data_IF_583736317936
#
_entry.id   IF_583736317936
#
_cell.length_a   1.000
_cell.length_b   1.000
_cell.length_c   1.000
_cell.angle_alpha   90.00
_cell.angle_beta   90.00
_cell.angle_gamma   90.00
#
_symmetry.space_group_name_H-M   'P 1'
#
loop_
_entity.id
_entity.type
_entity.pdbx_description
1 polymer ?
#
# COMPACT_ATOMS: atom_id res chain seq x y z
N UNK A 1 25.24 15.68 -25.38
CA UNK A 1 25.84 14.81 -23.78
C UNK A 1 23.96 13.75 -23.40
N UNK A 2 24.61 12.07 -23.38
CA UNK A 2 23.76 11.46 -22.73
C UNK A 2 23.55 11.70 -21.51
N UNK A 3 22.75 11.41 -20.00
CA UNK A 3 22.60 10.99 -18.95
C UNK A 3 22.11 9.87 -18.67
N UNK A 4 22.82 8.71 -18.41
CA UNK A 4 22.40 7.70 -17.78
C UNK A 4 21.77 7.51 -16.25
N UNK A 5 20.30 7.32 -16.03
CA UNK A 5 19.92 7.28 -14.53
C UNK A 5 19.95 5.26 -14.23
N UNK A 6 19.89 4.88 -13.29
CA UNK A 6 19.80 3.35 -13.02
C UNK A 6 19.61 3.25 -11.66
N UNK A 7 18.84 2.24 -11.15
CA UNK A 7 18.48 1.43 -10.33
C UNK A 7 19.44 -0.13 -10.09
N UNK A 8 19.95 -0.15 -9.24
CA UNK A 8 20.77 -1.76 -9.04
C UNK A 8 19.70 -2.35 -7.91
N UNK A 9 19.29 -3.73 -8.18
CA UNK A 9 18.36 -4.11 -7.02
C UNK A 9 19.49 -5.57 -6.47
N UNK A 10 19.12 -5.68 -5.66
CA UNK A 10 20.12 -6.93 -4.71
C UNK A 10 19.06 -7.99 -4.43
N UNK A 11 19.07 -8.93 -4.91
CA UNK A 11 17.92 -10.40 -4.02
C UNK A 11 19.05 -10.45 -2.75
N UNK A 12 17.43 -10.75 -1.89
CA UNK A 12 18.03 -10.63 -0.68
C UNK A 12 18.52 -12.36 0.04
N UNK A 13 18.56 -12.95 -0.80
CA UNK A 13 18.76 -14.12 0.07
C UNK A 13 19.96 -14.94 -1.23
N UNK A 14 20.37 -14.09 -2.61
CA UNK A 14 21.59 -14.42 -2.85
C UNK A 14 22.47 -12.94 -3.68
N UNK A 15 23.75 -13.56 -4.05
CA UNK A 15 24.47 -11.97 -4.92
C UNK A 15 24.29 -11.98 -6.57
N UNK A 16 22.66 -12.20 -6.87
CA UNK A 16 22.22 -11.77 -7.49
C UNK A 16 21.35 -10.70 -8.01
N UNK A 17 22.24 -9.88 -9.00
CA UNK A 17 21.89 -8.47 -9.21
C UNK A 17 20.91 -8.37 -10.02
N UNK A 18 20.16 -7.20 -10.61
CA UNK A 18 19.43 -7.06 -11.31
C UNK A 18 19.48 -5.36 -11.60
N UNK A 19 19.69 -4.53 -12.53
CA UNK A 19 19.90 -3.12 -13.06
C UNK A 19 18.59 -2.52 -14.13
N UNK A 20 18.55 -1.85 -13.47
CA UNK A 20 17.48 -1.22 -14.37
C UNK A 20 17.36 0.58 -14.80
N UNK A 21 16.88 0.87 -15.84
CA UNK A 21 17.70 2.54 -15.79
C UNK A 21 17.36 3.07 -17.52
N UNK A 22 17.24 4.25 -17.23
CA UNK A 22 17.16 5.08 -18.88
C UNK A 22 18.70 5.64 -19.33
N UNK A 23 18.54 6.37 -19.91
CA UNK A 23 19.08 7.05 -20.73
C UNK A 23 18.58 8.22 -21.65
N UNK A 24 18.77 9.40 -21.48
CA UNK A 24 18.06 10.98 -21.64
C UNK A 24 18.94 11.19 -22.27
N UNK A 25 18.65 11.85 -24.01
CA UNK A 25 19.34 12.97 -24.70
C UNK A 25 19.17 14.00 -24.85
N UNK A 26 19.95 15.21 -24.68
CA UNK A 26 19.22 16.40 -25.28
C UNK A 26 19.77 16.72 -26.49
N UNK A 27 19.33 17.03 -27.67
CA UNK A 27 19.61 17.63 -28.84
C UNK A 27 19.02 18.87 -28.98
N UNK A 28 20.19 19.74 -29.19
CA UNK A 28 19.38 21.09 -29.72
C UNK A 28 18.62 21.25 -30.90
N UNK A 29 17.50 21.78 -30.74
CA UNK A 29 15.64 22.39 -31.75
C UNK A 29 15.42 20.80 -31.62
N UNK A 30 15.79 19.37 -31.16
CA UNK A 30 14.74 18.22 -31.25
C UNK A 30 14.05 18.09 -29.82
N UNK A 31 12.98 17.17 -30.22
CA UNK A 31 12.74 16.24 -29.23
C UNK A 31 13.68 15.46 -27.91
N UNK A 32 13.38 15.42 -27.02
CA UNK A 32 14.29 14.62 -25.53
C UNK A 32 14.22 13.39 -26.13
N UNK A 33 15.54 12.73 -26.70
CA UNK A 33 15.41 11.09 -27.09
C UNK A 33 15.42 10.88 -25.98
N UNK A 34 14.51 9.71 -25.34
CA UNK A 34 14.85 8.38 -24.42
C UNK A 34 14.62 7.24 -24.53
N UNK A 35 15.55 6.50 -23.65
CA UNK A 35 15.38 5.13 -24.02
C UNK A 35 15.61 4.27 -22.86
N UNK A 36 15.19 3.07 -22.44
CA UNK A 36 15.22 2.28 -20.96
C UNK A 36 16.13 1.07 -20.98
N UNK A 37 16.53 0.66 -20.41
CA UNK A 37 17.52 -0.74 -20.40
C UNK A 37 17.60 -1.85 -19.24
N UNK A 38 17.65 -2.55 -19.04
CA UNK A 38 17.93 -3.91 -18.05
C UNK A 38 19.18 -4.51 -18.11
N UNK A 39 19.03 -4.86 -16.94
CA UNK A 39 20.95 -5.86 -16.90
C UNK A 39 20.07 -7.09 -15.90
N UNK A 40 20.24 -8.25 -16.15
CA UNK A 40 19.36 -9.27 -15.64
C UNK A 40 20.44 -10.49 -15.66
N UNK A 41 21.48 -10.05 -15.82
CA UNK A 41 22.96 -11.06 -15.83
C UNK A 41 23.75 -11.49 -15.01
N UNK A 42 22.94 -10.29 -13.81
CA UNK A 42 24.31 -10.03 -12.18
C UNK A 42 25.40 -8.60 -12.89
N UNK A 43 25.36 -8.39 -13.32
CA UNK A 43 26.76 -7.59 -14.08
C UNK A 43 26.67 -6.25 -13.79
N UNK A 44 27.50 -5.76 -12.56
CA UNK A 44 27.04 -4.77 -11.85
C UNK A 44 27.40 -3.43 -12.53
N UNK A 45 26.67 -2.06 -12.54
CA UNK A 45 27.00 -0.76 -13.10
C UNK A 45 28.53 -0.59 -12.48
N UNK A 46 29.56 0.23 -13.38
CA UNK A 46 30.97 0.74 -12.68
C UNK A 46 31.62 -0.27 -12.15
N UNK A 47 31.71 -1.81 -11.82
CA UNK A 47 32.25 -3.17 -12.19
C UNK A 47 32.26 -3.68 -13.08
N UNK A 48 31.10 -4.55 -13.63
CA UNK A 48 31.82 -5.74 -14.47
C UNK A 48 31.10 -5.05 -15.72
N UNK A 49 30.33 -3.55 -15.73
CA UNK A 49 29.36 -3.16 -17.27
C UNK A 49 29.73 -1.72 -16.66
N UNK A 50 29.96 -0.88 -17.67
CA UNK A 50 30.40 0.52 -17.51
C UNK A 50 29.33 1.28 -19.09
N UNK A 51 28.44 2.30 -18.16
CA UNK A 51 27.48 3.03 -19.17
C UNK A 51 28.72 4.42 -19.75
N UNK A 52 29.68 4.20 -20.46
CA UNK A 52 31.03 5.38 -21.00
C UNK A 52 31.99 4.23 -21.41
N UNK A 53 32.50 5.39 -22.99
CA UNK A 53 33.58 4.60 -22.95
C UNK A 53 34.26 5.64 -22.63
N UNK A 54 35.79 5.44 -22.45
CA UNK A 54 36.92 5.71 -22.06
C UNK A 54 37.86 6.44 -23.05
N UNK A 55 37.80 8.11 -23.41
CA UNK A 55 38.69 7.81 -25.01
C UNK A 55 39.38 9.04 -24.89
N UNK A 56 40.21 9.10 -23.19
CA UNK A 56 40.43 10.47 -22.86
C UNK A 56 39.89 10.97 -22.14
N UNK A 57 38.49 10.97 -22.58
CA UNK A 57 37.27 11.38 -21.72
C UNK A 57 36.29 10.64 -21.76
N UNK A 58 35.68 10.47 -20.56
CA UNK A 58 34.48 9.60 -20.06
C UNK A 58 33.23 10.15 -21.06
N UNK A 59 32.96 9.19 -22.23
CA UNK A 59 31.70 9.85 -22.88
C UNK A 59 30.92 8.88 -22.99
N UNK A 60 29.95 9.16 -22.67
CA UNK A 60 28.38 8.60 -22.10
C UNK A 60 27.99 7.38 -23.27
N UNK A 61 27.59 6.13 -23.30
CA UNK A 61 26.83 5.48 -24.84
C UNK A 61 26.01 5.79 -25.22
N UNK A 62 26.05 6.06 -26.41
CA UNK A 62 24.58 6.02 -27.43
C UNK A 62 23.76 5.10 -27.43
N UNK A 63 22.90 5.00 -27.46
CA UNK A 63 21.47 4.17 -27.33
C UNK A 63 22.06 2.66 -27.93
N UNK A 64 22.44 2.98 -29.40
CA UNK A 64 23.13 1.37 -30.24
C UNK A 64 24.50 1.11 -29.61
N UNK A 65 25.42 1.64 -28.96
CA UNK A 65 26.57 1.18 -28.47
C UNK A 65 25.94 0.50 -26.68
N UNK A 66 24.67 0.68 -26.38
CA UNK A 66 24.36 0.22 -25.24
C UNK A 66 23.62 -0.96 -25.57
N UNK A 67 23.09 -0.87 -26.45
CA UNK A 67 22.53 -2.05 -27.16
C UNK A 67 23.37 -3.60 -27.19
N UNK A 68 24.56 -3.25 -28.35
CA UNK A 68 25.85 -3.88 -28.63
C UNK A 68 25.78 -4.18 -27.21
N UNK A 69 26.44 -3.22 -25.83
CA UNK A 69 27.19 -4.39 -24.85
C UNK A 69 26.15 -4.72 -23.72
N UNK A 70 25.07 -4.38 -24.14
CA UNK A 70 23.89 -5.34 -23.25
C UNK A 70 23.72 -6.48 -23.57
N UNK A 71 23.65 -6.72 -24.99
CA UNK A 71 23.61 -7.86 -25.66
C UNK A 71 22.56 -9.30 -25.47
N UNK A 72 23.23 -10.18 -24.74
CA UNK A 72 21.91 -11.35 -24.28
C UNK A 72 22.02 -11.37 -22.44
N UNK A 73 22.36 -10.33 -21.80
CA UNK A 73 22.33 -10.22 -20.54
C UNK A 73 21.62 -9.13 -20.10
N UNK A 74 20.89 -8.42 -21.32
CA UNK A 74 19.58 -7.40 -20.64
C UNK A 74 18.85 -7.61 -21.97
N UNK A 75 18.19 -6.40 -21.98
CA UNK A 75 17.15 -5.77 -22.94
C UNK A 75 17.45 -4.16 -23.03
N UNK A 76 17.36 -3.47 -23.85
CA UNK A 76 17.04 -2.03 -24.49
C UNK A 76 15.41 -1.73 -25.01
N UNK A 77 14.78 -0.86 -24.38
CA UNK A 77 13.60 -0.31 -25.00
C UNK A 77 13.75 0.96 -25.72
N UNK A 78 12.59 1.23 -26.43
CA UNK A 78 12.28 2.22 -26.76
C UNK A 78 10.88 3.04 -26.32
N UNK A 79 9.96 2.13 -25.77
CA UNK A 79 8.85 2.33 -25.37
C UNK A 79 8.78 2.20 -23.76
N UNK A 80 8.51 3.55 -23.23
CA UNK A 80 8.08 2.97 -21.49
C UNK A 80 7.12 2.01 -21.13
N UNK A 81 6.17 2.26 -22.16
CA UNK A 81 5.37 1.02 -21.72
C UNK A 81 5.54 -0.76 -21.69
N UNK A 82 6.69 -1.02 -22.64
CA UNK A 82 7.44 -2.11 -22.95
C UNK A 82 8.10 -2.37 -22.03
N UNK A 83 8.80 -0.88 -21.35
CA UNK A 83 9.82 -1.26 -20.35
C UNK A 83 8.94 -1.60 -18.98
N UNK A 84 7.82 -0.60 -18.63
CA UNK A 84 7.03 -0.73 -16.99
C UNK A 84 6.81 -1.64 -17.30
N UNK A 85 6.13 -3.11 -17.96
CA UNK A 85 5.60 -4.16 -18.33
C UNK A 85 6.61 -5.34 -17.64
N UNK A 86 7.82 -4.81 -18.61
CA UNK A 86 9.02 -5.60 -18.31
C UNK A 86 9.60 -5.93 -16.89
N UNK A 87 9.40 -4.50 -16.55
CA UNK A 87 9.89 -3.99 -14.73
C UNK A 87 8.98 -4.76 -14.07
N UNK A 88 7.48 -5.04 -13.64
CA UNK A 88 6.78 -5.17 -13.24
C UNK A 88 7.09 -6.55 -13.21
N UNK A 89 7.33 -7.21 -14.22
CA UNK A 89 7.41 -8.81 -14.26
C UNK A 89 8.34 -9.64 -13.94
N UNK A 90 9.77 -8.21 -13.94
CA UNK A 90 10.73 -8.82 -13.19
C UNK A 90 11.05 -8.51 -11.65
N UNK A 91 10.32 -7.19 -11.20
CA UNK A 91 10.77 -7.11 -9.56
C UNK A 91 9.63 -6.77 -8.49
N UNK A 92 8.92 -6.58 -9.14
CA UNK A 92 7.10 -6.38 -8.26
C UNK A 92 6.12 -7.29 -8.56
N UNK A 93 6.15 -7.73 -9.85
CA UNK A 93 5.01 -9.03 -10.02
C UNK A 93 3.74 -8.37 -9.68
N UNK A 94 3.19 -7.45 -9.73
CA UNK A 94 1.66 -7.34 -9.80
C UNK A 94 1.31 -7.92 -11.20
N UNK A 95 -0.25 -8.20 -10.99
CA UNK A 95 -1.00 -9.05 -11.80
C UNK A 95 -1.84 -7.97 -12.76
N UNK A 96 -1.45 -7.08 -12.48
CA UNK A 96 -2.24 -6.21 -13.92
C UNK A 96 -0.83 -4.68 -13.99
N UNK A 97 -1.28 -4.02 -14.93
CA UNK A 97 -0.45 -2.88 -15.23
C UNK A 97 -0.64 -1.73 -14.23
N UNK A 98 -1.92 -1.66 -13.90
CA UNK A 98 -2.38 -0.48 -13.24
C UNK A 98 -2.45 -0.82 -12.10
N UNK A 99 -2.49 -1.81 -11.46
CA UNK A 99 -1.92 -1.83 -10.10
C UNK A 99 -0.46 -1.50 -9.57
N UNK A 100 0.53 -1.52 -10.67
CA UNK A 100 1.91 -1.63 -10.27
C UNK A 100 1.89 -0.05 -10.83
N UNK A 101 0.94 0.60 -11.61
CA UNK A 101 1.34 2.23 -12.00
C UNK A 101 0.69 3.23 -10.53
N UNK A 102 -0.47 2.48 -10.03
CA UNK A 102 -0.82 3.13 -8.57
C UNK A 102 0.44 2.66 -7.70
N UNK A 103 0.98 2.01 -7.38
CA UNK A 103 2.28 1.62 -6.54
C UNK A 103 2.95 2.85 -6.96
N UNK A 104 3.52 3.21 -8.42
CA UNK A 104 4.79 4.08 -8.97
C UNK A 104 4.07 5.26 -8.31
N UNK A 105 3.02 5.61 -8.63
CA UNK A 105 2.04 7.18 -8.45
C UNK A 105 1.96 7.69 -7.24
N UNK A 106 1.51 6.03 -6.11
CA UNK A 106 1.59 6.57 -4.57
C UNK A 106 2.94 6.65 -4.09
N UNK A 107 4.15 6.32 -4.65
CA UNK A 107 5.83 6.60 -4.50
C UNK A 107 6.03 8.09 -4.79
N UNK A 108 5.86 8.61 -5.89
CA UNK A 108 5.86 9.81 -6.54
C UNK A 108 5.52 10.89 -5.79
N UNK A 109 4.27 10.52 -5.01
CA UNK A 109 3.24 11.30 -4.48
C UNK A 109 4.19 11.48 -3.06
N UNK A 110 4.55 10.46 -2.16
CA UNK A 110 5.12 9.85 -1.04
C UNK A 110 6.73 10.79 -0.92
N UNK A 111 7.05 11.10 -2.68
CA UNK A 111 8.05 11.22 -2.29
C UNK A 111 8.66 13.12 -2.77
N UNK A 112 7.50 13.47 -3.28
CA UNK A 112 7.43 14.91 -3.85
C UNK A 112 7.65 16.14 -2.27
N UNK A 113 8.08 16.71 -2.85
CA UNK A 113 8.64 17.88 -1.47
C UNK A 113 7.65 18.75 -1.34
N UNK A 114 6.59 19.00 -2.37
CA UNK A 114 5.62 19.78 -2.21
C UNK A 114 4.38 19.48 -1.51
N UNK A 115 4.68 17.88 -0.50
CA UNK A 115 3.43 17.74 0.27
C UNK A 115 3.98 18.85 1.72
N UNK A 116 5.27 19.49 1.68
CA UNK A 116 5.10 20.45 2.54
C UNK A 116 4.71 21.88 2.52
N UNK A 117 4.70 22.51 0.74
CA UNK A 117 4.11 23.94 0.78
C UNK A 117 2.71 23.77 0.61
N UNK A 118 2.11 22.64 0.26
CA UNK A 118 0.96 22.60 -0.78
C UNK A 118 0.28 21.84 0.45
N UNK A 119 0.43 21.87 1.57
CA UNK A 119 -0.31 20.66 2.64
C UNK A 119 -2.07 20.94 2.59
N UNK A 120 -2.67 20.27 2.04
CA UNK A 120 -4.38 20.12 2.05
C UNK A 120 -4.57 18.78 2.28
N UNK A 121 -5.40 19.15 3.87
CA UNK A 121 -5.76 17.79 4.47
C UNK A 121 -6.73 17.14 4.04
N UNK A 122 -7.26 17.16 2.35
CA UNK A 122 -8.37 16.61 1.54
C UNK A 122 -7.47 15.72 1.21
N UNK A 123 -5.97 15.63 0.34
CA UNK A 123 -4.98 14.98 -0.38
C UNK A 123 -4.45 13.56 0.26
N UNK A 124 -4.50 14.49 1.53
CA UNK A 124 -3.78 13.22 2.57
C UNK A 124 -4.60 12.45 2.91
N UNK A 125 -5.90 12.79 3.42
CA UNK A 125 -7.44 11.73 3.45
C UNK A 125 -7.23 11.02 1.86
N UNK A 126 -7.33 11.28 1.25
CA UNK A 126 -7.54 10.54 -0.20
C UNK A 126 -6.24 9.32 -0.10
N UNK A 127 -5.01 10.19 0.02
CA UNK A 127 -3.74 9.14 0.00
C UNK A 127 -3.95 8.20 0.61
N UNK A 128 -4.73 8.40 2.18
CA UNK A 128 -4.32 7.47 3.25
C UNK A 128 -5.18 6.51 3.59
N UNK A 129 -6.90 6.75 2.49
CA UNK A 129 -7.65 6.10 2.08
C UNK A 129 -7.25 5.23 0.82
N UNK A 130 -7.11 5.57 -0.06
CA UNK A 130 -6.45 4.83 -1.01
C UNK A 130 -5.26 3.80 -0.79
N UNK A 131 -4.57 4.29 0.55
CA UNK A 131 -3.45 3.44 1.46
C UNK A 131 -4.02 2.01 2.12
N UNK A 132 -4.93 2.73 2.49
CA UNK A 132 -5.50 1.84 3.58
C UNK A 132 -6.23 0.33 2.96
N UNK A 133 -6.05 -0.77 2.81
CA UNK A 133 -7.19 -1.67 2.21
C UNK A 133 -8.03 -2.09 2.71
N UNK A 134 -9.30 -1.55 2.09
CA UNK A 134 -11.06 -1.76 2.70
C UNK A 134 -11.20 -3.31 4.09
N UNK A 135 -11.46 -2.89 5.12
CA UNK A 135 -11.70 -4.12 5.72
C UNK A 135 -12.45 -4.86 5.19
N UNK A 136 -11.86 -6.31 4.59
CA UNK A 136 -12.56 -7.41 4.61
C UNK A 136 -14.11 -7.81 5.24
N UNK A 137 -15.05 -8.58 5.38
CA UNK A 137 -16.15 -8.50 5.33
C UNK A 137 -15.67 -9.70 7.33
N UNK A 138 -14.92 -10.67 7.11
CA UNK A 138 -13.77 -11.17 8.10
C UNK A 138 -14.08 -10.20 8.82
N UNK A 139 -12.75 -9.46 8.60
CA UNK A 139 -12.66 -8.00 9.98
C UNK A 139 -13.23 -7.50 10.57
N UNK A 140 -14.18 -7.34 9.51
CA UNK A 140 -15.98 -6.85 10.42
C UNK A 140 -16.22 -7.32 10.96
N UNK A 141 -16.43 -8.62 11.13
CA UNK A 141 -17.57 -9.92 11.75
C UNK A 141 -16.63 -9.93 13.71
N UNK A 142 -15.97 -10.05 13.99
CA UNK A 142 -16.30 -9.46 15.45
C UNK A 142 -16.60 -8.56 16.23
N UNK A 143 -16.21 -7.57 15.24
CA UNK A 143 -17.02 -6.22 15.71
C UNK A 143 -18.60 -6.21 15.54
N UNK A 144 -19.34 -6.88 14.47
CA UNK A 144 -20.73 -6.96 14.49
C UNK A 144 -21.09 -7.92 15.21
N UNK A 145 -20.36 -9.27 15.45
CA UNK A 145 -21.07 -10.08 16.73
C UNK A 145 -20.91 -9.16 18.44
N UNK A 146 -19.70 -8.36 18.38
CA UNK A 146 -19.78 -8.22 19.86
C UNK A 146 -21.40 -6.82 19.85
N UNK A 147 -21.17 -6.07 18.51
CA UNK A 147 -22.85 -5.14 19.06
C UNK A 147 -23.74 -5.82 18.97
N UNK A 148 -23.80 -6.98 18.25
CA UNK A 148 -25.12 -7.96 18.45
C UNK A 148 -25.19 -8.38 19.97
N UNK A 149 -24.19 -8.75 20.40
CA UNK A 149 -24.05 -9.28 22.02
C UNK A 149 -24.83 -8.14 22.89
N UNK A 150 -24.00 -6.75 22.27
CA UNK A 150 -24.22 -5.66 23.39
C UNK A 150 -25.89 -5.72 23.35
N UNK A 151 -26.62 -5.34 22.19
CA UNK A 151 -27.84 -5.29 22.17
C UNK A 151 -28.60 -5.98 22.74
N UNK A 152 -28.24 -7.49 22.61
CA UNK A 152 -29.06 -9.19 22.96
C UNK A 152 -28.84 -8.55 25.08
N UNK A 153 -27.48 -8.18 25.16
CA UNK A 153 -27.34 -7.96 26.90
C UNK A 153 -28.44 -6.48 27.34
N UNK A 154 -28.71 -5.60 26.40
CA UNK A 154 -29.27 -4.44 26.91
C UNK A 154 -30.28 -4.78 26.85
N UNK A 155 -31.34 -5.88 26.01
CA UNK A 155 -32.43 -6.56 25.93
C UNK A 155 -32.96 -7.63 27.61
N UNK A 156 -32.00 -7.90 27.52
CA UNK A 156 -32.00 -9.00 28.88
C UNK A 156 -31.80 -7.71 30.02
N UNK A 157 -31.42 -6.54 30.29
CA UNK A 157 -31.14 -6.23 31.28
C UNK A 157 -32.41 -5.79 31.35
N UNK A 158 -32.72 -4.91 29.99
CA UNK A 158 -34.22 -4.16 30.15
C UNK A 158 -35.40 -4.49 30.89
N UNK A 159 -35.57 -6.57 30.23
CA UNK A 159 -35.94 -7.38 30.93
C UNK A 159 -36.24 -7.76 32.20
N UNK A 160 -34.85 -7.62 32.37
CA UNK A 160 -34.30 -7.94 34.29
C UNK A 160 -35.27 -6.62 35.33
N UNK A 161 -34.60 -5.31 34.81
CA UNK A 161 -35.36 -4.64 35.55
C UNK A 161 -36.66 -4.50 35.53
N UNK A 162 -37.61 -4.73 34.57
CA UNK A 162 -38.86 -4.47 34.29
C UNK A 162 -38.94 -5.92 35.41
N UNK A 163 -38.79 -6.98 35.14
CA UNK A 163 -39.34 -7.95 36.59
C UNK A 163 -38.90 -8.05 37.80
N UNK A 164 -37.91 -7.02 38.10
CA UNK A 164 -37.15 -6.55 39.43
C UNK A 164 -38.32 -5.55 39.89
N UNK A 165 -39.20 -4.91 38.66
CA UNK A 165 -39.91 -3.62 39.43
C UNK A 165 -41.68 -4.41 39.59
N UNK A 166 -41.51 -5.16 38.61
CA UNK A 166 -42.77 -5.94 39.18
C UNK A 166 -42.70 -7.26 40.48
N UNK A 167 -41.95 -7.17 40.42
CA UNK A 167 -41.70 -8.33 41.83
C UNK A 167 -41.48 -7.66 43.01
N UNK A 168 -40.62 -6.39 43.31
CA UNK A 168 -41.12 -4.82 44.29
C UNK A 168 -42.34 -5.07 44.35
N UNK A 169 -43.35 -4.84 43.14
CA UNK A 169 -44.88 -4.16 43.33
C UNK A 169 -45.57 -5.16 44.61
N UNK A 170 -45.40 -6.66 43.80
CA UNK A 170 -45.68 -7.79 44.80
C UNK A 170 -45.87 -7.86 46.17
N UNK A 171 -44.27 -7.60 46.23
CA UNK A 171 -43.96 -7.87 47.51
C UNK A 171 -43.96 -7.01 48.25
N UNK A 172 -44.30 -4.98 48.20
CA UNK A 172 -44.86 -4.40 48.38
C UNK A 172 -46.55 -4.36 49.50
N UNK A 173 -47.44 -5.26 47.77
CA UNK A 173 -48.99 -5.45 48.60
C UNK A 173 -48.81 -6.69 49.15
N UNK A 174 -47.87 -7.80 49.55
CA UNK A 174 -47.44 -8.95 49.95
C UNK A 174 -47.26 -8.96 51.63
N UNK A 175 -46.52 -8.07 51.89
CA UNK A 175 -45.65 -7.00 53.41
C UNK A 175 -47.14 -6.48 54.06
N UNK A 176 -47.86 -5.28 52.47
CA UNK A 176 -49.26 -4.89 53.62
C UNK A 176 -50.21 -5.89 53.96
N UNK A 177 -50.24 -6.97 53.51
CA UNK A 177 -51.13 -8.37 53.44
C UNK A 177 -51.19 -9.04 54.62
N UNK A 178 -49.29 -9.05 54.48
CA UNK A 178 -48.92 -10.27 55.71
C UNK A 178 -49.36 -9.08 57.60
N UNK A 179 -48.94 -7.92 57.51
CA UNK A 179 -49.68 -7.11 58.83
C UNK A 179 -50.84 -6.70 59.10
N UNK A 180 -51.92 -7.05 58.03
CA UNK A 180 -52.92 -7.32 58.23
C UNK A 180 -53.69 -8.41 58.97
N UNK A 181 -52.90 -9.44 57.95
CA UNK A 181 -53.25 -11.12 59.07
C UNK A 181 -52.38 -10.73 60.41
N UNK A 182 -51.48 -10.51 60.46
CA UNK A 182 -51.08 -10.06 61.88
C UNK A 182 -51.81 -9.50 63.31
N UNK A 183 -52.51 -8.49 62.39
CA UNK A 183 -53.24 -7.66 63.57
C UNK A 183 -54.16 -8.69 63.66
N UNK A 184 -55.14 -8.98 62.71
CA UNK A 184 -56.57 -10.28 62.56
C UNK A 184 -55.75 -11.25 63.67
N UNK A 185 -54.95 -11.93 64.46
CA UNK A 185 -54.42 -12.99 65.22
C UNK A 185 -53.59 -12.43 66.36
N UNK A 186 -53.53 -10.93 66.45
CA UNK A 186 -53.20 -10.46 68.07
C UNK A 186 -54.37 -9.79 68.31
N UNK A 187 -56.09 -9.76 67.93
CA UNK A 187 -56.94 -9.77 69.10
C UNK A 187 -57.57 -11.00 69.26
#
# INVERSE_FOLDING_TARGET
>A
DALPIYLEFKRKDSETYLTIGMGIRAKRNKPLDKWYFSLTDGRRIGKDFFLYKDMGEKVTLSKKELENRVAEGGRVFDRQADYMDYVNRQIFGFETADEYKEMVDLLIQLRTPKLSKDFKPSVINDILSDSLQPLSDEDLRPMSEAIENMDMMNMNLKGRREARGAAEKINAVFQKYNKLLLCEKAD
#
